data_IF_569963209862
#
_entry.id   IF_569963209862
#
_cell.length_a   1.000
_cell.length_b   1.000
_cell.length_c   1.000
_cell.angle_alpha   90.00
_cell.angle_beta   90.00
_cell.angle_gamma   90.00
#
_symmetry.space_group_name_H-M   'P 1'
#
loop_
_entity.id
_entity.type
_entity.pdbx_description
1 polymer ?
#
# COMPACT_ATOMS: atom_id res chain seq x y z
N UNK A 1 -24.93 -5.68 1.39
CA UNK A 1 -23.52 -6.15 1.69
C UNK A 1 -23.62 -5.92 3.01
N UNK A 2 -22.88 -6.80 4.32
CA UNK A 2 -21.97 -6.37 5.72
C UNK A 2 -21.07 -5.91 5.27
N UNK A 3 -20.92 -4.31 5.23
CA UNK A 3 -19.44 -3.86 5.13
C UNK A 3 -18.48 -4.62 6.15
N UNK A 4 -17.39 -5.43 5.72
CA UNK A 4 -16.76 -5.95 6.74
C UNK A 4 -15.65 -4.79 7.17
N UNK A 5 -15.61 -5.27 8.55
CA UNK A 5 -14.55 -4.52 9.77
C UNK A 5 -13.33 -4.48 9.02
N UNK A 6 -12.03 -3.25 9.78
CA UNK A 6 -10.80 -3.63 9.36
C UNK A 6 -10.40 -4.95 10.03
N UNK A 7 -10.48 -5.33 11.02
CA UNK A 7 -10.25 -6.55 11.66
C UNK A 7 -10.27 -7.69 10.62
N UNK A 8 -11.57 -8.01 9.59
CA UNK A 8 -11.62 -9.23 9.01
C UNK A 8 -10.91 -9.05 7.73
N UNK A 9 -10.90 -7.60 7.34
CA UNK A 9 -10.00 -7.34 6.54
C UNK A 9 -8.30 -7.95 6.44
N UNK A 10 -7.84 -7.63 7.71
CA UNK A 10 -6.70 -7.80 7.76
C UNK A 10 -6.14 -9.04 8.15
N UNK A 11 -7.28 -10.04 8.61
CA UNK A 11 -7.24 -11.54 8.69
C UNK A 11 -6.86 -12.21 7.15
N UNK A 12 -7.60 -11.63 6.01
CA UNK A 12 -7.53 -11.82 4.85
C UNK A 12 -5.83 -11.84 3.97
N UNK A 13 -5.22 -11.05 4.87
CA UNK A 13 -3.68 -11.34 4.54
C UNK A 13 -2.96 -12.38 4.76
N UNK A 14 -3.44 -12.86 5.97
CA UNK A 14 -2.75 -13.96 6.16
C UNK A 14 -3.46 -15.60 5.56
N UNK A 15 -4.93 -15.19 5.80
CA UNK A 15 -5.70 -16.42 5.37
C UNK A 15 -5.67 -16.46 3.62
N UNK A 16 -5.76 -15.60 3.11
CA UNK A 16 -5.83 -15.83 1.42
C UNK A 16 -4.58 -15.70 0.60
N UNK A 17 -3.88 -16.73 0.28
CA UNK A 17 -2.81 -16.25 -0.96
C UNK A 17 -3.24 -15.30 -2.07
N UNK A 18 -4.22 -15.35 -2.45
CA UNK A 18 -4.55 -14.07 -3.59
C UNK A 18 -4.54 -13.20 -3.49
N UNK A 19 -4.04 -12.06 -3.67
CA UNK A 19 -3.79 -10.86 -3.61
C UNK A 19 -4.86 -9.79 -4.48
N UNK A 20 -5.41 -10.64 -5.56
CA UNK A 20 -6.15 -10.03 -6.63
C UNK A 20 -7.53 -10.29 -6.01
N UNK A 21 -7.58 -10.77 -4.82
CA UNK A 21 -9.07 -11.34 -4.28
C UNK A 21 -8.87 -10.20 -2.91
N UNK A 22 -7.81 -10.40 -2.32
CA UNK A 22 -7.81 -9.24 -0.87
C UNK A 22 -7.61 -8.01 -1.45
N UNK A 23 -7.11 -7.70 -2.68
CA UNK A 23 -7.32 -6.68 -3.20
C UNK A 23 -8.98 -5.61 -3.74
N UNK A 24 -9.68 -6.71 -3.93
CA UNK A 24 -11.30 -6.47 -4.38
C UNK A 24 -11.75 -6.04 -2.61
N UNK A 25 -11.97 -7.20 -1.83
CA UNK A 25 -12.19 -6.46 -0.55
C UNK A 25 -11.73 -5.45 0.23
N UNK A 26 -10.03 -4.81 0.17
CA UNK A 26 -10.06 -3.77 0.38
C UNK A 26 -10.18 -2.36 -0.28
N UNK A 27 -10.42 -2.97 -1.61
CA UNK A 27 -11.39 -1.65 -2.65
C UNK A 27 -12.75 -1.80 -2.01
N UNK A 28 -13.50 -2.32 -1.48
CA UNK A 28 -14.74 -2.29 -1.12
C UNK A 28 -14.57 -1.78 0.40
N UNK A 29 -14.13 -1.78 1.48
CA UNK A 29 -13.46 -1.53 2.27
C UNK A 29 -13.20 0.33 2.23
N UNK A 30 -12.51 0.35 1.45
CA UNK A 30 -12.17 2.10 1.27
C UNK A 30 -13.00 2.39 0.55
N UNK A 31 -13.94 1.98 -0.41
CA UNK A 31 -15.29 2.28 -1.05
C UNK A 31 -16.25 3.14 0.27
N UNK A 32 -15.62 3.87 0.92
CA UNK A 32 -16.87 4.29 2.18
C UNK A 32 -16.19 6.13 2.43
N UNK A 33 -16.88 7.23 2.35
CA UNK A 33 -16.77 8.45 2.82
C UNK A 33 -16.09 8.40 4.46
N UNK A 34 -16.51 7.32 5.23
CA UNK A 34 -16.19 7.39 6.49
C UNK A 34 -15.00 6.02 6.65
N UNK A 35 -14.42 5.02 5.83
CA UNK A 35 -13.63 3.78 6.10
C UNK A 35 -12.77 4.12 7.62
N UNK A 36 -12.29 3.48 8.40
CA UNK A 36 -11.54 3.35 9.61
C UNK A 36 -10.28 3.07 9.11
N UNK A 37 -9.62 4.17 8.65
CA UNK A 37 -8.06 3.93 8.29
C UNK A 37 -7.08 3.39 9.10
N UNK A 38 -7.38 4.61 10.64
CA UNK A 38 -6.34 4.15 12.12
C UNK A 38 -6.72 3.46 12.41
N UNK A 39 -8.47 2.56 12.31
CA UNK A 39 -9.04 0.79 12.31
C UNK A 39 -7.43 0.18 11.70
N UNK A 40 -7.45 0.09 10.44
CA UNK A 40 -6.89 -0.89 9.77
C UNK A 40 -5.72 -1.00 9.96
N UNK A 41 -4.69 0.54 10.36
CA UNK A 41 -3.89 0.66 10.93
C UNK A 41 -3.26 -0.32 12.16
N UNK A 42 -4.22 0.23 13.41
CA UNK A 42 -4.20 -0.69 14.50
C UNK A 42 -4.50 -2.42 14.39
N UNK A 43 -5.55 -3.16 13.89
CA UNK A 43 -5.61 -3.91 13.26
C UNK A 43 -4.54 -4.59 12.45
N UNK A 44 -3.79 -4.18 11.97
CA UNK A 44 -2.78 -4.52 11.31
C UNK A 44 -1.59 -5.37 12.45
N UNK A 45 -1.27 -3.84 13.29
CA UNK A 45 -0.16 -4.10 13.88
C UNK A 45 -0.45 -5.42 15.21
N UNK A 46 -1.57 -5.98 15.24
CA UNK A 46 -1.65 -7.20 16.21
C UNK A 46 -1.41 -7.98 15.36
N UNK A 47 -1.36 -8.56 14.13
CA UNK A 47 -1.23 -9.58 13.30
C UNK A 47 0.33 -10.36 13.72
N UNK A 48 0.44 -11.20 13.15
CA UNK A 48 1.62 -12.12 13.52
C UNK A 48 2.70 -11.08 12.72
N UNK A 49 4.12 -11.41 12.78
CA UNK A 49 4.88 -10.89 12.09
C UNK A 49 4.96 -10.73 10.87
N UNK A 50 4.84 -12.20 10.43
CA UNK A 50 4.78 -12.32 8.32
C UNK A 50 3.81 -11.88 7.89
N UNK A 51 2.28 -11.41 8.47
CA UNK A 51 1.56 -10.75 7.46
C UNK A 51 2.39 -9.26 7.59
N UNK A 52 2.62 -8.84 8.85
CA UNK A 52 2.82 -7.34 8.99
C UNK A 52 4.16 -7.49 8.02
N UNK A 53 4.97 -8.13 7.69
CA UNK A 53 5.74 -8.06 6.13
C UNK A 53 5.05 -8.13 5.28
N UNK A 54 4.09 -8.71 4.85
CA UNK A 54 3.95 -9.07 3.77
C UNK A 54 2.91 -7.88 3.64
N UNK A 55 2.29 -7.05 4.53
CA UNK A 55 1.47 -6.07 3.94
C UNK A 55 2.74 -4.77 4.00
N UNK A 56 3.84 -4.46 4.49
CA UNK A 56 5.28 -3.98 4.28
C UNK A 56 5.10 -3.52 2.79
N UNK A 57 5.65 -5.01 2.30
CA UNK A 57 6.20 -5.34 1.19
C UNK A 57 5.20 -4.68 0.36
N UNK A 58 3.65 -5.00 0.38
CA UNK A 58 2.73 -4.84 -0.30
C UNK A 58 2.96 -2.98 -0.87
N UNK A 59 2.94 -2.79 0.44
CA UNK A 59 3.12 -1.24 0.75
C UNK A 59 4.08 -0.85 0.28
N UNK A 60 5.16 -0.96 -0.05
CA UNK A 60 6.49 -0.21 -0.58
C UNK A 60 6.01 -0.97 -2.74
N UNK A 61 5.53 -2.18 -2.77
CA UNK A 61 5.42 -2.40 -3.95
C UNK A 61 4.14 -0.82 -4.72
N UNK A 62 3.32 -0.84 -3.89
CA UNK A 62 2.04 0.13 -4.18
C UNK A 62 3.09 1.70 -4.27
N UNK A 63 4.04 2.06 -3.68
CA UNK A 63 4.66 3.14 -3.97
C UNK A 63 5.53 3.12 -5.03
N UNK A 64 6.20 2.26 -5.40
CA UNK A 64 7.00 2.17 -6.65
C UNK A 64 5.81 2.22 -7.97
N UNK A 65 4.14 1.47 -7.62
CA UNK A 65 3.64 1.78 -8.98
C UNK A 65 2.74 2.97 -9.01
N UNK A 66 2.78 3.71 -7.90
CA UNK A 66 2.35 5.18 -7.41
C UNK A 66 3.25 5.72 -8.55
N UNK A 67 4.89 6.21 -7.91
CA UNK A 67 5.22 6.43 -8.75
C UNK A 67 5.69 6.49 -10.49
N UNK A 68 5.65 5.38 -10.85
CA UNK A 68 5.33 4.74 -12.37
C UNK A 68 4.13 5.31 -12.48
N UNK A 69 2.91 5.39 -12.49
CA UNK A 69 1.63 5.78 -12.75
C UNK A 69 2.17 7.65 -13.08
N UNK A 70 2.68 8.13 -12.18
CA UNK A 70 2.96 9.49 -11.97
C UNK A 70 3.88 9.94 -13.40
N UNK A 71 4.94 9.05 -13.82
CA UNK A 71 5.61 9.18 -14.88
C UNK A 71 5.05 8.84 -15.92
N UNK A 72 4.22 8.20 -15.73
CA UNK A 72 3.61 7.77 -17.40
C UNK A 72 1.80 8.42 -17.75
N UNK A 73 1.92 9.52 -17.04
CA UNK A 73 0.81 10.64 -16.64
C UNK A 73 -0.44 9.44 -16.50
N UNK A 74 -0.87 8.22 -15.83
CA UNK A 74 -1.74 8.07 -15.50
C UNK A 74 -2.42 7.93 -14.52
N UNK A 75 -2.91 9.41 -13.87
CA UNK A 75 -3.13 9.55 -12.91
C UNK A 75 -4.25 10.58 -13.08
N UNK A 76 -5.33 10.94 -12.41
CA UNK A 76 -5.94 12.67 -12.69
C UNK A 76 -6.28 13.35 -10.70
N UNK A 77 -6.74 14.20 -11.10
CA UNK A 77 -6.97 15.00 -9.47
C UNK A 77 -7.27 14.16 -8.71
N UNK A 78 -8.16 12.84 -8.85
CA UNK A 78 -8.49 11.97 -7.23
C UNK A 78 -7.54 11.33 -6.80
N UNK A 79 -6.63 11.57 -7.57
CA UNK A 79 -5.45 10.42 -6.80
C UNK A 79 -3.95 11.34 -6.75
N UNK A 80 -4.02 12.47 -7.69
CA UNK A 80 -2.98 13.19 -7.79
C UNK A 80 -1.71 13.36 -6.20
N UNK A 81 -2.28 13.65 -5.52
CA UNK A 81 -2.25 13.68 -4.15
C UNK A 81 -1.06 12.59 -3.64
N UNK A 82 -2.00 11.17 -3.98
CA UNK A 82 -0.99 9.78 -3.54
C UNK A 82 0.00 10.10 -4.61
N UNK A 83 -0.05 10.18 -6.14
CA UNK A 83 0.75 9.59 -6.82
C UNK A 83 2.17 10.72 -6.84
N UNK A 84 2.30 11.91 -6.59
CA UNK A 84 2.99 12.86 -6.32
C UNK A 84 3.58 12.56 -4.82
N UNK A 85 2.78 12.04 -4.58
CA UNK A 85 3.48 12.04 -2.17
C UNK A 85 4.29 10.42 -2.90
N UNK A 86 3.80 9.29 -3.32
CA UNK A 86 4.31 8.40 -3.63
C UNK A 86 5.83 8.50 -4.63
N UNK A 87 5.77 9.30 -5.53
CA UNK A 87 7.07 9.92 -6.12
C UNK A 87 7.90 10.74 -5.47
N UNK A 88 7.79 11.39 -4.37
CA UNK A 88 8.28 12.01 -3.19
C UNK A 88 9.43 10.55 -2.15
N UNK A 89 8.57 9.97 -2.10
CA UNK A 89 8.71 8.74 -0.60
C UNK A 89 10.02 7.94 -1.78
N UNK A 90 9.99 7.42 -3.18
CA UNK A 90 10.38 6.94 -3.68
C UNK A 90 11.72 7.42 -4.19
N UNK A 91 11.70 9.28 -4.26
CA UNK A 91 12.99 9.09 -4.81
C UNK A 91 13.71 9.62 -2.78
N UNK A 92 13.15 10.03 -2.16
CA UNK A 92 13.66 10.19 -0.71
C UNK A 92 14.34 8.44 -0.06
N UNK A 93 13.77 7.70 -0.40
CA UNK A 93 13.98 6.61 -0.17
C UNK A 93 15.34 5.90 -1.31
N UNK A 94 15.03 6.37 -2.56
CA UNK A 94 16.21 6.07 -3.84
C UNK A 94 16.70 4.22 -3.54
N UNK A 95 17.66 3.90 -3.33
CA UNK A 95 18.49 2.38 -3.33
C UNK A 95 17.45 1.92 -2.37
N UNK A 96 17.30 2.22 -1.29
CA UNK A 96 16.87 1.21 -0.54
C UNK A 96 15.21 0.57 -0.78
N UNK A 97 14.17 1.48 -1.91
CA UNK A 97 13.30 0.77 -1.87
C UNK A 97 13.45 0.19 -3.28
N UNK A 98 14.51 0.30 -4.26
CA UNK A 98 14.69 -0.36 -5.05
C UNK A 98 15.02 -1.98 -4.74
N UNK A 99 16.42 -1.85 -4.06
CA UNK A 99 16.34 -3.11 -3.33
C UNK A 99 15.13 -3.75 -2.94
N UNK A 100 14.44 -3.37 -2.09
CA UNK A 100 12.89 -3.82 -1.72
C UNK A 100 12.30 -4.13 -2.34
N UNK A 101 12.27 -3.24 -3.77
CA UNK A 101 10.94 -3.64 -4.85
C UNK A 101 11.97 -4.40 -5.92
N UNK A 102 13.29 -4.96 -5.75
CA UNK A 102 13.98 -5.49 -6.83
C UNK A 102 13.27 -6.78 -7.26
N UNK A 103 12.93 -7.82 -6.62
CA UNK A 103 12.35 -8.59 -6.98
C UNK A 103 10.63 -9.07 -7.80
N UNK A 104 10.50 -7.37 -7.82
CA UNK A 104 8.62 -7.31 -8.33
C UNK A 104 8.95 -6.43 -9.64
N UNK A 105 10.49 -6.21 -10.10
CA UNK A 105 10.51 -5.34 -11.64
C UNK A 105 10.60 -6.45 -12.37
N UNK A 106 10.13 -7.01 -13.31
CA UNK A 106 10.20 -7.26 -14.73
C UNK A 106 9.22 -7.95 -14.91
N UNK A 107 7.57 -8.03 -14.30
CA UNK A 107 6.75 -8.63 -15.01
C UNK A 107 5.52 -7.60 -15.41
N UNK A 108 5.98 -8.14 -17.06
CA UNK A 108 4.91 -7.83 -17.69
C UNK A 108 3.03 -8.25 -17.23
N UNK A 109 2.38 -7.54 -16.71
CA UNK A 109 1.18 -7.91 -16.65
C UNK A 109 0.03 -8.25 -17.55
N UNK A 110 0.64 -7.92 -19.44
CA UNK A 110 -0.48 -7.96 -20.01
C UNK A 110 -0.65 -9.39 -20.49
N UNK A 111 -2.09 -9.70 -19.88
CA UNK A 111 -3.10 -10.26 -20.44
C UNK A 111 -3.21 -11.86 -19.61
N UNK A 112 -2.78 -12.42 -18.63
CA UNK A 112 -2.95 -13.39 -18.05
C UNK A 112 -2.37 -13.48 -16.59
N UNK A 113 -3.31 -14.23 -15.57
CA UNK A 113 -3.09 -14.86 -14.45
C UNK A 113 -2.05 -15.61 -14.83
N UNK A 114 -0.46 -15.36 -14.03
CA UNK A 114 0.61 -16.23 -14.26
C UNK A 114 0.62 -16.54 -13.03
N UNK A 115 0.22 -17.93 -12.52
CA UNK A 115 0.23 -18.62 -11.15
C UNK A 115 1.86 -18.41 -10.30
N UNK A 116 2.60 -17.49 -10.66
CA UNK A 116 3.98 -17.53 -10.36
C UNK A 116 3.54 -16.28 -9.73
N UNK A 117 3.03 -15.20 -10.02
CA UNK A 117 2.71 -14.02 -9.28
C UNK A 117 2.95 -14.01 -7.90
N UNK A 118 4.02 -13.13 -6.84
CA UNK A 118 3.63 -12.96 -5.67
C UNK A 118 2.35 -12.19 -5.48
N UNK A 119 1.82 -12.49 -4.17
CA UNK A 119 0.74 -11.73 -3.43
C UNK A 119 0.69 -10.61 -3.78
N UNK A 120 1.99 -9.71 -3.13
CA UNK A 120 1.99 -8.17 -3.40
C UNK A 120 1.73 -7.36 -4.96
N UNK A 121 2.23 -8.31 -5.73
CA UNK A 121 2.14 -8.14 -7.10
C UNK A 121 0.51 -7.78 -7.39
N UNK A 122 -0.06 -9.24 -7.16
CA UNK A 122 -1.29 -9.32 -7.59
C UNK A 122 -2.27 -8.24 -7.13
N UNK A 123 -1.91 -7.83 -5.67
CA UNK A 123 -2.63 -7.01 -4.61
C UNK A 123 -2.72 -5.94 -5.52
N UNK A 124 -1.44 -5.54 -5.68
CA UNK A 124 -0.85 -3.62 -6.31
C UNK A 124 -1.73 -3.74 -8.20
N UNK A 125 -1.58 -4.71 -8.45
CA UNK A 125 -1.99 -4.19 -10.04
C UNK A 125 -3.43 -4.44 -9.87
N UNK A 126 -3.84 -5.12 -8.89
CA UNK A 126 -5.76 -5.35 -8.87
C UNK A 126 -6.11 -3.92 -8.09
N UNK A 127 -5.12 -3.52 -7.56
CA UNK A 127 -6.05 -2.53 -6.71
C UNK A 127 -5.70 -1.29 -7.44
N UNK A 128 -4.59 -0.79 -8.33
CA UNK A 128 -4.13 -0.18 -9.33
C UNK A 128 -4.91 0.52 -10.89
N UNK A 129 -6.09 -0.65 -10.86
CA UNK A 129 -7.00 -0.64 -11.83
C UNK A 129 -8.44 -0.59 -11.27
N UNK A 130 -8.57 0.04 -9.69
CA UNK A 130 -9.52 0.62 -9.25
C UNK A 130 -9.91 1.91 -9.58
N UNK A 131 -11.05 2.60 -9.00
CA UNK A 131 -11.10 4.29 -9.27
C UNK A 131 -10.00 4.56 -8.57
N UNK A 132 -9.98 5.70 -9.32
CA UNK A 132 -8.79 7.03 -8.69
C UNK A 132 -9.06 7.46 -7.06
N UNK A 133 -10.23 7.87 -6.51
CA UNK A 133 -10.46 8.11 -5.43
C UNK A 133 -10.25 6.75 -4.28
N UNK A 134 -10.66 5.14 -4.76
CA UNK A 134 -10.17 4.62 -3.73
C UNK A 134 -8.72 3.89 -3.79
N UNK A 135 -7.81 4.24 -5.52
CA UNK A 135 -6.28 4.15 -4.98
C UNK A 135 -5.87 5.09 -3.90
N UNK A 136 -6.50 6.46 -3.97
CA UNK A 136 -6.29 7.76 -2.95
C UNK A 136 -6.56 6.98 -1.60
N UNK A 137 -7.63 7.05 -1.83
CA UNK A 137 -8.18 6.33 -0.37
C UNK A 137 -7.63 4.95 0.61
N UNK A 138 -7.12 4.14 -0.17
CA UNK A 138 -6.23 2.88 0.14
C UNK A 138 -4.55 3.81 0.33
N UNK A 139 -4.19 4.73 -0.39
CA UNK A 139 -2.67 5.07 0.12
C UNK A 139 -2.91 6.19 1.31
N UNK A 140 -3.82 6.07 1.86
CA UNK A 140 -3.76 7.15 3.08
C UNK A 140 -3.45 5.91 3.89
N UNK A 141 -4.01 4.62 3.33
CA UNK A 141 -3.44 3.38 4.81
C UNK A 141 -2.18 3.00 4.71
N UNK A 142 -1.76 3.11 3.39
CA UNK A 142 -0.36 2.86 2.91
C UNK A 142 0.79 3.84 4.14
N UNK A 143 0.60 4.96 3.86
CA UNK A 143 1.22 6.31 4.62
C UNK A 143 1.19 6.33 5.85
N UNK A 144 0.36 6.02 6.15
CA UNK A 144 -0.20 5.78 8.14
C UNK A 144 0.74 4.64 7.97
N UNK A 145 0.64 3.85 7.43
CA UNK A 145 1.12 2.13 7.91
C UNK A 145 3.05 2.35 7.81
N UNK A 146 3.57 3.44 6.55
CA UNK A 146 4.58 3.79 6.72
C UNK A 146 5.82 4.40 7.79
N UNK A 147 4.66 5.28 8.36
CA UNK A 147 5.21 6.18 9.19
C UNK A 147 5.22 5.39 10.56
N UNK A 148 4.16 4.21 11.19
CA UNK A 148 4.49 3.53 12.21
C UNK A 148 5.18 2.18 12.27
N UNK A 149 6.10 1.89 11.37
CA UNK A 149 7.24 0.86 10.91
C UNK A 149 8.58 0.81 12.57
N UNK A 150 8.63 1.99 12.03
CA UNK A 150 9.50 2.29 12.82
C UNK A 150 9.06 1.60 14.85
N UNK A 151 8.30 1.53 14.76
CA UNK A 151 7.71 1.95 15.79
C UNK A 151 7.57 0.14 16.34
N UNK A 152 7.43 -0.98 15.40
CA UNK A 152 7.06 -2.13 15.22
C UNK A 152 8.13 -2.98 14.92
N UNK A 153 9.69 -2.99 15.16
CA UNK A 153 11.00 -4.09 15.00
C UNK A 153 10.91 -5.01 13.87
N UNK A 154 10.44 -4.75 13.14
CA UNK A 154 10.20 -5.95 12.24
C UNK A 154 11.81 -6.57 11.78
N UNK A 155 12.32 -5.56 10.88
CA UNK A 155 13.52 -5.35 10.51
C UNK A 155 14.53 -4.01 11.01
N UNK A 156 15.20 -4.09 10.48
CA UNK A 156 16.03 -2.76 10.35
C UNK A 156 15.75 -1.62 9.43
N UNK A 157 15.51 -2.46 7.57
CA UNK A 157 15.64 -1.84 6.78
C UNK A 157 14.50 -1.21 6.90
N UNK A 158 12.94 -1.84 7.17
CA UNK A 158 11.65 -1.25 7.43
C UNK A 158 12.39 -0.20 8.27
N UNK A 159 12.54 -0.38 9.28
CA UNK A 159 12.87 0.51 10.63
C UNK A 159 13.25 2.30 10.07
N UNK A 160 14.41 2.14 9.48
CA UNK A 160 15.21 2.86 8.28
C UNK A 160 14.26 3.46 7.51
N UNK A 161 13.61 2.74 6.83
CA UNK A 161 12.62 3.82 5.90
C UNK A 161 11.43 4.25 6.48
N UNK A 162 11.12 3.88 7.27
CA UNK A 162 9.73 4.14 8.03
C UNK A 162 10.49 5.73 9.32
N UNK A 163 11.74 5.89 9.32
CA UNK A 163 12.64 7.04 10.08
C UNK A 163 12.67 8.10 9.20
N UNK A 164 13.57 7.55 7.96
CA UNK A 164 13.59 8.81 7.10
C UNK A 164 12.37 9.01 6.30
N UNK A 165 10.89 8.58 6.10
CA UNK A 165 9.75 9.55 5.62
C UNK A 165 9.21 10.02 7.03
N UNK A 166 9.48 9.58 8.19
CA UNK A 166 8.96 10.48 9.27
C UNK A 166 10.02 11.83 9.33
N UNK A 167 10.86 11.88 8.76
CA UNK A 167 11.71 13.13 9.34
C UNK A 167 11.32 14.07 8.46
N UNK A 168 10.83 13.48 7.14
CA UNK A 168 10.22 14.31 5.88
C UNK A 168 9.14 14.83 6.10
N UNK A 169 8.04 13.81 6.63
CA UNK A 169 6.55 14.32 6.71
C UNK A 169 6.15 13.80 7.79
N UNK A 170 5.11 15.08 7.99
CA UNK A 170 4.75 15.04 9.39
C UNK A 170 3.23 14.51 9.69
N UNK A 171 2.86 14.60 10.98
CA UNK A 171 1.47 13.77 11.73
C UNK A 171 0.45 14.13 10.58
N UNK A 172 0.18 15.20 9.56
CA UNK A 172 -0.66 15.56 9.10
C UNK A 172 -0.81 14.77 7.50
N UNK A 173 0.16 14.22 6.87
CA UNK A 173 0.79 13.64 5.60
C UNK A 173 -0.64 12.75 5.39
N UNK A 174 -0.79 12.00 5.98
CA UNK A 174 -1.88 11.05 5.94
C UNK A 174 -3.50 11.10 6.28
N UNK A 175 -3.99 12.59 6.12
CA UNK A 175 -4.96 12.78 6.07
C UNK A 175 -5.10 13.18 4.72
N UNK A 176 -4.63 12.46 3.36
CA UNK A 176 -5.07 12.07 2.37
C UNK A 176 -6.44 13.22 1.89
N UNK A 177 -6.40 14.40 1.42
CA UNK A 177 -7.62 15.03 1.12
C UNK A 177 -8.48 14.28 0.41
N UNK A 178 -9.74 14.33 0.85
CA UNK A 178 -10.54 13.82 -0.37
C UNK A 178 -10.97 14.52 -1.30
N UNK A 179 -11.14 14.83 -2.79
CA UNK A 179 -11.80 15.50 -2.86
C UNK A 179 -13.36 15.16 -3.47
#
# INVERSE_FOLDING_TARGET
MNRLKANEIVRLFNECNNGSMVAGTVSDFVNSYSFDSAGFVKEMIAQPKKTQILFTNTCFVWIDKLSRLLKEDRYDERNKYSVETADKIKKLLGEKLEKITAKYKGYNLSGYCDEKLSFELMFTESMSREHKTLQQSFSSIVFRWLIVLKDLELNEEFTECSSIIGSEFDRKYYNTPLI
#
